data_IF_772320837385
#
_entry.id   IF_772320837385
#
_cell.length_a   1.000
_cell.length_b   1.000
_cell.length_c   1.000
_cell.angle_alpha   90.00
_cell.angle_beta   90.00
_cell.angle_gamma   90.00
#
_symmetry.space_group_name_H-M   'P 1'
#
loop_
_entity.id
_entity.type
_entity.pdbx_description
1 polymer ?
#
# COMPACT_ATOMS: atom_id res chain seq x y z
N UNK A 1 -10.09 21.39 -55.68
CA UNK A 1 -9.52 20.11 -54.30
C UNK A 1 -8.54 20.40 -53.70
N UNK A 2 -8.77 21.18 -52.17
CA UNK A 2 -7.05 20.97 -51.51
C UNK A 2 -7.40 19.40 -50.83
N UNK A 3 -6.34 18.62 -51.00
CA UNK A 3 -6.08 17.50 -50.34
C UNK A 3 -6.22 17.71 -48.65
N UNK A 4 -7.05 16.67 -48.40
CA UNK A 4 -7.10 16.24 -46.85
C UNK A 4 -5.61 15.66 -46.23
N UNK A 5 -4.69 16.14 -45.77
CA UNK A 5 -3.80 15.88 -45.10
C UNK A 5 -4.07 15.43 -43.50
N UNK A 6 -4.37 14.17 -43.88
CA UNK A 6 -4.43 13.28 -42.45
C UNK A 6 -3.05 13.34 -41.39
N UNK A 7 -3.51 13.48 -40.73
CA UNK A 7 -2.23 13.87 -39.38
C UNK A 7 -2.21 12.63 -38.60
N UNK A 8 -1.17 11.99 -39.86
CA UNK A 8 -0.90 10.58 -39.21
C UNK A 8 -0.01 10.51 -37.67
N UNK A 9 0.55 11.73 -37.57
CA UNK A 9 1.23 11.82 -36.40
C UNK A 9 0.56 11.66 -35.26
N UNK A 10 -0.44 11.62 -34.88
CA UNK A 10 -1.55 11.78 -33.38
C UNK A 10 -1.93 9.92 -33.81
N UNK A 11 -2.32 9.71 -34.73
CA UNK A 11 -2.52 7.84 -34.73
C UNK A 11 -1.04 7.28 -34.41
N UNK A 12 -0.57 7.79 -34.75
CA UNK A 12 1.33 6.88 -34.13
C UNK A 12 1.64 7.23 -32.61
N UNK A 13 1.13 8.43 -32.07
CA UNK A 13 1.26 8.69 -31.37
C UNK A 13 0.38 7.80 -30.32
N UNK A 14 -1.25 7.83 -30.77
CA UNK A 14 -1.83 7.22 -30.09
C UNK A 14 -1.49 6.05 -29.94
N UNK A 15 -1.09 5.06 -30.72
CA UNK A 15 -0.40 3.41 -31.24
C UNK A 15 0.54 3.48 -29.82
N UNK A 16 1.48 4.38 -30.14
CA UNK A 16 2.62 4.21 -28.84
C UNK A 16 2.06 4.12 -27.35
N UNK A 17 1.50 5.04 -27.09
CA UNK A 17 0.76 5.37 -25.96
C UNK A 17 0.50 3.62 -25.68
N UNK A 18 -0.72 3.31 -26.50
CA UNK A 18 -1.60 1.79 -26.11
C UNK A 18 -0.24 0.79 -25.94
N UNK A 19 0.48 1.07 -26.95
CA UNK A 19 1.75 0.21 -26.37
C UNK A 19 2.25 0.01 -24.98
N UNK A 20 2.74 1.19 -24.92
CA UNK A 20 3.25 1.56 -23.33
C UNK A 20 2.24 1.29 -22.11
N UNK A 21 1.26 1.19 -22.39
CA UNK A 21 0.43 1.31 -21.83
C UNK A 21 0.29 -0.46 -21.51
N UNK A 22 0.01 -1.23 -22.36
CA UNK A 22 0.15 -2.63 -22.52
C UNK A 22 0.76 -3.26 -22.08
N UNK A 23 2.29 -2.76 -22.46
CA UNK A 23 3.43 -3.35 -21.79
C UNK A 23 3.30 -3.24 -20.26
N UNK A 24 3.14 -1.87 -19.85
CA UNK A 24 3.14 -1.74 -17.89
C UNK A 24 2.51 -2.67 -17.50
N UNK A 25 1.11 -2.56 -18.29
CA UNK A 25 0.45 -3.44 -17.17
C UNK A 25 0.44 -4.61 -17.67
N UNK A 26 0.92 -5.52 -18.72
CA UNK A 26 1.34 -6.84 -18.39
C UNK A 26 2.57 -7.05 -17.59
N UNK A 27 3.55 -6.40 -17.58
CA UNK A 27 4.38 -6.21 -16.52
C UNK A 27 4.32 -6.19 -15.27
N UNK A 28 3.02 -5.75 -14.67
CA UNK A 28 2.25 -5.38 -13.68
C UNK A 28 1.87 -6.56 -13.46
N UNK A 29 1.20 -7.21 -14.59
CA UNK A 29 0.32 -8.74 -14.13
C UNK A 29 1.64 -10.18 -13.95
N UNK A 30 2.19 -9.45 -14.62
CA UNK A 30 3.41 -10.87 -14.45
C UNK A 30 4.61 -10.72 -13.04
N UNK A 31 4.06 -9.23 -12.42
CA UNK A 31 4.48 -9.36 -10.84
C UNK A 31 3.70 -9.34 -9.93
N UNK A 32 2.27 -9.43 -10.36
CA UNK A 32 1.16 -9.89 -9.51
C UNK A 32 1.22 -11.63 -9.39
N UNK A 33 1.74 -12.18 -10.56
CA UNK A 33 1.77 -13.24 -10.39
C UNK A 33 2.78 -14.17 -9.52
N UNK A 34 3.95 -13.45 -9.66
CA UNK A 34 5.05 -13.46 -8.70
C UNK A 34 4.77 -13.41 -7.49
N UNK A 35 4.35 -11.89 -6.77
CA UNK A 35 4.06 -12.08 -5.79
C UNK A 35 2.92 -12.63 -5.03
N UNK A 36 1.65 -13.03 -5.74
CA UNK A 36 1.01 -14.12 -5.52
C UNK A 36 1.88 -15.71 -4.77
N UNK A 37 2.16 -15.73 -6.18
CA UNK A 37 3.07 -17.26 -5.54
C UNK A 37 4.02 -17.28 -4.63
N UNK A 38 4.72 -15.63 -4.24
CA UNK A 38 5.50 -15.70 -2.58
C UNK A 38 4.59 -15.57 -1.74
N UNK A 39 3.06 -15.84 -1.59
CA UNK A 39 2.11 -15.47 -0.01
C UNK A 39 1.94 -17.24 0.12
N UNK A 40 2.23 -17.17 1.30
CA UNK A 40 1.87 -18.51 1.64
C UNK A 40 0.43 -18.01 3.05
N UNK A 41 -0.38 -17.93 2.69
CA UNK A 41 -1.61 -17.97 3.17
C UNK A 41 -1.69 -19.09 4.82
N UNK A 42 -1.59 -19.93 4.85
CA UNK A 42 -1.66 -20.98 5.31
C UNK A 42 -0.26 -20.26 6.22
N UNK A 43 0.70 -19.81 6.34
CA UNK A 43 1.48 -19.98 6.85
C UNK A 43 1.06 -18.26 8.07
N UNK A 44 0.51 -17.56 6.96
CA UNK A 44 -0.18 -16.20 7.45
C UNK A 44 -1.15 -16.98 8.77
N UNK A 45 -1.70 -17.36 8.48
CA UNK A 45 -2.91 -18.22 9.85
C UNK A 45 -2.44 -18.72 10.63
N UNK A 46 -0.92 -19.67 10.45
CA UNK A 46 -0.27 -20.02 11.55
C UNK A 46 0.22 -19.69 12.49
N UNK A 47 0.94 -18.48 12.08
CA UNK A 47 1.67 -17.49 12.74
C UNK A 47 1.47 -16.75 13.72
N UNK A 48 0.29 -16.73 14.02
CA UNK A 48 -0.48 -16.38 14.75
C UNK A 48 -0.74 -17.08 16.59
N UNK A 49 0.24 -18.37 16.68
CA UNK A 49 0.79 -18.39 17.99
C UNK A 49 1.88 -18.30 18.68
N UNK A 50 1.90 -16.75 18.70
CA UNK A 50 2.50 -15.80 19.57
C UNK A 50 1.77 -15.36 20.52
N UNK A 51 2.21 -15.96 21.97
CA UNK A 51 1.32 -15.60 22.80
C UNK A 51 2.39 -14.37 23.64
N UNK A 52 1.35 -13.36 22.61
CA UNK A 52 1.69 -11.35 23.14
C UNK A 52 -0.14 -11.36 23.20
N UNK A 53 -0.28 -10.09 24.00
CA UNK A 53 -2.00 -9.85 24.26
C UNK A 53 -1.75 -8.85 23.22
N UNK A 54 -0.71 -7.98 22.89
CA UNK A 54 -0.83 -6.96 21.95
C UNK A 54 -0.97 -7.50 20.45
N UNK A 55 -0.93 -8.79 20.22
CA UNK A 55 -1.13 -9.55 19.08
C UNK A 55 -2.29 -9.78 18.46
N UNK A 56 -3.08 -10.18 19.08
CA UNK A 56 -4.36 -10.56 18.96
C UNK A 56 -4.93 -9.59 18.20
N UNK A 57 -4.66 -8.44 18.25
CA UNK A 57 -6.09 -7.53 17.43
C UNK A 57 -4.97 -7.30 16.04
N UNK A 58 -3.77 -7.86 16.22
CA UNK A 58 -3.51 -7.44 14.82
C UNK A 58 -3.78 -8.99 14.04
N UNK A 59 -3.90 -10.19 14.57
CA UNK A 59 -4.08 -11.16 13.99
C UNK A 59 -5.33 -10.65 13.11
N UNK A 60 -6.26 -10.49 13.82
CA UNK A 60 -8.16 -10.51 13.41
C UNK A 60 -7.60 -9.46 12.18
N UNK A 61 -6.16 -8.64 12.31
CA UNK A 61 -6.18 -7.18 10.73
C UNK A 61 -5.97 -8.00 9.78
N UNK A 62 -5.14 -8.60 10.07
CA UNK A 62 -4.41 -9.50 8.81
C UNK A 62 -5.22 -10.86 8.34
N UNK A 63 -6.09 -11.44 8.95
CA UNK A 63 -7.30 -12.12 8.83
C UNK A 63 -8.01 -11.89 7.96
N UNK A 64 -8.51 -10.72 8.23
CA UNK A 64 -9.52 -9.43 7.53
C UNK A 64 -9.02 -9.00 6.35
N UNK A 65 -7.28 -8.65 6.65
CA UNK A 65 -6.73 -8.38 4.58
C UNK A 65 -7.26 -9.40 4.08
N UNK A 66 -6.66 -10.43 4.06
CA UNK A 66 -6.63 -11.71 3.31
C UNK A 66 -7.98 -12.42 3.15
N UNK A 67 -9.27 -12.17 3.72
CA UNK A 67 -10.53 -12.32 3.43
C UNK A 67 -10.93 -11.12 2.31
N UNK A 68 -10.83 -9.90 2.55
CA UNK A 68 -11.28 -8.54 1.88
C UNK A 68 -10.43 -9.15 0.33
N UNK A 69 -8.59 -9.15 -0.06
CA UNK A 69 -8.51 -9.00 -0.84
C UNK A 69 -9.25 -10.28 -1.83
N UNK A 70 -9.40 -11.76 -1.14
CA UNK A 70 -10.10 -12.61 -1.98
C UNK A 70 -11.60 -12.39 -2.38
N UNK A 71 -12.46 -11.44 -1.57
CA UNK A 71 -13.50 -10.92 -1.98
C UNK A 71 -13.12 -10.01 -3.37
N UNK A 72 -12.10 -9.21 -3.31
CA UNK A 72 -11.72 -8.08 -4.11
C UNK A 72 -10.94 -9.13 -5.77
N UNK A 73 -10.74 -10.20 -5.89
CA UNK A 73 -10.13 -11.14 -6.54
C UNK A 73 -11.34 -11.17 -7.38
N UNK A 74 -12.26 -12.50 -6.19
CA UNK A 74 -13.59 -12.41 -6.73
C UNK A 74 -14.19 -11.61 -7.38
N UNK A 75 -14.10 -10.41 -7.09
CA UNK A 75 -14.99 -9.16 -7.94
C UNK A 75 -14.09 -8.96 -9.10
N UNK A 76 -13.61 -9.50 -9.58
CA UNK A 76 -12.27 -9.10 -11.21
C UNK A 76 -12.18 -10.76 -11.59
N UNK A 77 -13.05 -11.33 -11.55
CA UNK A 77 -12.53 -12.82 -12.37
C UNK A 77 -12.71 -12.55 -13.90
N UNK A 78 -13.86 -11.43 -14.66
CA UNK A 78 -13.76 -11.43 -15.62
C UNK A 78 -13.13 -9.65 -16.25
N UNK A 79 -12.57 -10.16 -17.47
CA UNK A 79 -11.80 -8.71 -18.33
C UNK A 79 -12.91 -7.76 -18.35
N UNK A 80 -14.20 -8.00 -18.28
CA UNK A 80 -15.20 -6.47 -18.21
C UNK A 80 -15.18 -5.88 -16.61
N UNK A 81 -14.64 -6.85 -15.61
CA UNK A 81 -14.61 -6.33 -14.59
C UNK A 81 -13.05 -5.57 -13.80
N UNK A 82 -11.92 -6.22 -14.34
CA UNK A 82 -10.78 -5.53 -14.91
C UNK A 82 -10.71 -4.07 -15.23
N UNK A 83 -11.22 -4.34 -16.19
CA UNK A 83 -11.18 -3.02 -17.38
C UNK A 83 -11.98 -2.10 -16.42
N UNK A 84 -12.56 -1.44 -15.72
CA UNK A 84 -14.23 -1.53 -14.71
C UNK A 84 -12.88 0.03 -13.86
N UNK A 85 -11.88 -0.95 -13.08
CA UNK A 85 -10.94 -0.62 -12.09
C UNK A 85 -9.24 -0.10 -12.86
N UNK A 86 -9.10 0.78 -12.30
CA UNK A 86 -7.23 1.32 -12.84
C UNK A 86 -7.00 0.24 -12.89
N UNK A 87 -5.79 0.07 -14.12
CA UNK A 87 -5.02 -1.14 -13.79
C UNK A 87 -3.87 -1.34 -12.36
N UNK A 88 -3.88 -0.81 -12.04
CA UNK A 88 -3.01 -0.77 -10.67
C UNK A 88 -3.87 -1.60 -9.64
N UNK A 89 -5.15 -1.30 -9.90
CA UNK A 89 -5.57 -2.00 -8.42
C UNK A 89 -5.30 -3.02 -7.85
N UNK A 90 -5.44 -4.42 -8.92
CA UNK A 90 -5.07 -5.18 -8.77
C UNK A 90 -4.04 -5.87 -8.52
N UNK A 91 -2.53 -5.40 -9.07
CA UNK A 91 -1.49 -5.12 -8.63
C UNK A 91 -1.04 -4.56 -6.96
N UNK A 92 -1.56 -3.66 -7.07
CA UNK A 92 -1.59 -2.94 -5.85
C UNK A 92 -1.90 -3.76 -5.00
N UNK A 93 -2.91 -4.09 -4.65
CA UNK A 93 -3.62 -5.13 -3.79
C UNK A 93 -3.20 -6.38 -3.40
N UNK A 94 -2.51 -7.32 -4.10
CA UNK A 94 -1.34 -8.25 -4.48
C UNK A 94 -0.29 -7.52 -3.67
N UNK A 95 0.36 -6.43 -4.52
CA UNK A 95 1.48 -6.01 -3.51
C UNK A 95 1.22 -5.80 -1.98
N UNK A 96 0.21 -5.16 -1.60
CA UNK A 96 -0.37 -4.37 -0.26
C UNK A 96 -0.23 -6.18 0.61
N UNK A 97 -0.25 -7.76 0.24
CA UNK A 97 -0.55 -8.80 1.17
C UNK A 97 0.58 -9.06 0.86
N UNK A 98 1.72 -8.99 -0.54
CA UNK A 98 2.55 -9.67 -0.21
C UNK A 98 3.57 -9.22 0.96
N UNK A 99 3.74 -7.86 0.90
CA UNK A 99 4.44 -6.94 1.75
C UNK A 99 3.66 -6.82 3.22
N UNK A 100 2.51 -7.41 3.43
CA UNK A 100 2.03 -7.58 5.03
C UNK A 100 2.48 -9.19 5.39
N UNK A 101 2.74 -10.18 4.50
CA UNK A 101 3.34 -10.79 4.72
C UNK A 101 4.81 -11.16 4.91
N UNK A 102 4.91 -10.74 3.73
CA UNK A 102 6.68 -10.40 4.56
C UNK A 102 7.11 -9.77 5.80
N UNK A 103 6.46 -8.42 5.97
CA UNK A 103 6.81 -7.74 7.69
C UNK A 103 6.80 -8.71 8.52
N UNK A 104 5.72 -9.87 8.76
CA UNK A 104 5.40 -10.82 9.42
C UNK A 104 6.60 -11.95 9.60
N UNK A 105 7.18 -11.92 8.90
CA UNK A 105 8.33 -13.30 8.54
C UNK A 105 9.48 -12.44 8.99
N UNK A 106 9.68 -11.41 8.89
CA UNK A 106 10.77 -10.72 9.54
C UNK A 106 10.59 -10.54 11.49
N UNK A 107 9.30 -10.95 11.74
CA UNK A 107 9.54 -11.45 13.03
C UNK A 107 9.79 -12.49 13.99
N UNK A 108 9.54 -13.34 13.07
CA UNK A 108 10.58 -14.55 13.03
C UNK A 108 11.70 -14.82 13.31
N UNK A 109 12.35 -15.73 14.70
CA UNK A 109 14.08 -16.15 14.55
C UNK A 109 14.26 -16.44 12.81
N UNK A 110 15.21 -16.04 13.28
CA UNK A 110 16.04 -16.08 11.25
C UNK A 110 16.59 -17.51 11.21
N UNK A 111 17.18 -18.23 12.38
CA UNK A 111 17.11 -20.05 12.29
C UNK A 111 16.53 -21.10 11.73
N UNK A 112 15.33 -20.55 11.01
CA UNK A 112 14.44 -21.72 10.39
C UNK A 112 14.37 -21.28 8.51
N UNK A 113 14.80 -20.20 8.27
CA UNK A 113 15.01 -20.15 6.88
C UNK A 113 15.96 -20.58 5.61
N UNK A 114 15.33 -21.49 4.79
CA UNK A 114 16.15 -22.13 3.67
C UNK A 114 16.84 -21.17 2.75
N UNK A 115 17.99 -21.32 2.17
CA UNK A 115 18.94 -20.65 0.97
C UNK A 115 17.54 -20.43 -0.22
N UNK A 116 17.26 -21.66 -0.80
CA UNK A 116 16.25 -21.16 -1.96
C UNK A 116 15.09 -20.14 -1.76
N UNK A 117 14.44 -19.76 -0.15
CA UNK A 117 13.45 -19.48 0.01
C UNK A 117 14.16 -17.36 0.20
N UNK A 118 15.39 -17.45 0.62
CA UNK A 118 16.19 -16.26 0.68
C UNK A 118 16.42 -15.73 -0.79
N UNK A 119 16.76 -16.00 -1.57
CA UNK A 119 17.03 -15.87 -2.95
C UNK A 119 15.87 -15.51 -3.65
N UNK A 120 14.00 -15.85 -3.60
CA UNK A 120 13.23 -15.97 -4.21
C UNK A 120 12.30 -14.74 -3.01
N UNK A 121 13.24 -13.94 -2.40
CA UNK A 121 12.27 -13.56 -1.06
C UNK A 121 12.91 -11.92 -1.60
N UNK A 122 14.45 -11.88 -2.02
CA UNK A 122 15.17 -10.95 -2.42
C UNK A 122 14.88 -10.49 -3.93
N UNK A 123 14.51 -11.42 -4.98
CA UNK A 123 14.07 -11.31 -5.97
C UNK A 123 12.30 -10.33 -5.74
N UNK A 124 11.46 -11.11 -5.36
CA UNK A 124 10.40 -10.86 -4.78
C UNK A 124 10.27 -9.32 -4.32
N UNK A 125 11.42 -8.70 -2.81
CA UNK A 125 11.68 -7.61 -2.88
C UNK A 125 11.66 -6.75 -3.39
N UNK A 126 12.73 -6.82 -4.50
CA UNK A 126 13.00 -6.03 -5.56
C UNK A 126 12.12 -5.35 -6.47
N UNK A 127 10.97 -6.63 -6.59
CA UNK A 127 10.20 -6.10 -7.10
C UNK A 127 9.48 -5.58 -6.59
N UNK A 128 8.73 -5.16 -5.54
CA UNK A 128 7.99 -4.99 -4.79
C UNK A 128 8.57 -3.28 -4.42
N UNK A 129 9.86 -3.14 -4.40
CA UNK A 129 10.30 -1.67 -4.64
C UNK A 129 10.38 -1.14 -5.31
N UNK A 130 10.68 -1.79 -7.05
CA UNK A 130 10.48 -1.26 -8.30
C UNK A 130 9.18 -0.87 -8.66
N UNK A 131 7.82 -1.72 -7.66
CA UNK A 131 6.55 -1.07 -8.07
C UNK A 131 5.97 0.06 -7.40
N UNK A 132 7.22 0.36 -6.34
CA UNK A 132 6.94 1.72 -5.58
C UNK A 132 8.36 2.86 -5.56
N UNK A 133 8.82 2.62 -6.64
CA UNK A 133 10.00 3.76 -7.48
C UNK A 133 9.12 4.68 -7.64
N UNK A 134 7.74 5.18 -8.28
CA UNK A 134 7.12 6.48 -8.45
C UNK A 134 6.47 7.18 -7.48
N UNK A 135 7.15 6.57 -6.33
CA UNK A 135 6.33 7.08 -4.95
C UNK A 135 6.64 8.75 -4.72
N UNK A 136 8.06 8.98 -4.65
CA UNK A 136 8.58 10.32 -4.17
C UNK A 136 7.23 11.32 -5.57
N UNK A 137 7.70 11.04 -6.66
CA UNK A 137 6.94 11.94 -7.49
C UNK A 137 5.54 12.38 -7.27
N UNK A 138 4.69 11.18 -6.98
CA UNK A 138 3.65 11.44 -6.15
C UNK A 138 3.40 11.63 -5.10
N UNK A 139 4.04 11.90 -4.08
CA UNK A 139 4.13 12.71 -2.79
C UNK A 139 4.52 13.87 -3.54
N UNK A 140 5.28 14.44 -4.30
CA UNK A 140 5.51 15.74 -4.74
C UNK A 140 4.61 16.82 -5.20
N UNK A 141 3.76 15.95 -6.02
CA UNK A 141 2.23 16.37 -6.29
C UNK A 141 1.62 16.77 -5.14
N UNK A 142 1.11 15.79 -4.38
CA UNK A 142 0.55 16.24 -3.55
C UNK A 142 1.02 17.71 -2.55
N UNK A 143 2.05 17.37 -2.33
CA UNK A 143 2.95 18.82 -1.33
C UNK A 143 4.35 18.20 -1.71
N UNK A 144 4.80 19.16 -1.79
CA UNK A 144 6.80 18.63 -1.77
C UNK A 144 7.15 18.31 -0.49
N UNK A 145 6.73 19.29 0.97
CA UNK A 145 7.00 18.98 1.69
C UNK A 145 6.54 17.34 2.73
N UNK A 146 6.11 16.90 2.06
CA UNK A 146 5.36 15.09 2.25
C UNK A 146 6.96 14.40 1.62
N UNK A 147 7.47 14.49 0.85
CA UNK A 147 8.46 13.82 0.27
C UNK A 147 9.97 13.81 1.12
N UNK A 148 9.81 14.60 2.07
CA UNK A 148 10.75 15.02 2.68
C UNK A 148 10.81 13.73 4.31
N UNK A 149 9.69 14.21 5.16
CA UNK A 149 9.85 12.88 5.88
C UNK A 149 9.92 11.50 5.09
N UNK A 150 9.99 10.99 3.92
CA UNK A 150 9.63 9.74 3.24
C UNK A 150 11.18 9.22 3.44
N UNK A 151 11.75 10.46 2.17
CA UNK A 151 13.13 10.27 2.17
C UNK A 151 13.89 10.16 3.09
N UNK A 152 13.75 11.24 4.43
CA UNK A 152 14.81 10.86 5.88
C UNK A 152 14.47 9.20 6.09
N UNK A 153 13.29 8.75 6.06
CA UNK A 153 12.93 7.76 6.77
C UNK A 153 14.02 6.16 6.00
N UNK A 154 13.79 6.82 4.77
CA UNK A 154 14.61 5.91 3.55
C UNK A 154 15.76 5.97 3.77
N UNK A 155 16.78 7.08 3.99
CA UNK A 155 18.16 7.55 4.22
C UNK A 155 18.56 7.10 5.68
N UNK A 156 17.65 6.92 6.55
CA UNK A 156 17.60 6.22 7.63
C UNK A 156 18.09 5.03 8.22
N UNK A 157 17.77 4.32 7.22
CA UNK A 157 17.86 2.60 7.24
C UNK A 157 19.22 2.37 6.50
N UNK A 158 19.96 3.13 5.58
CA UNK A 158 21.33 3.12 4.87
C UNK A 158 22.15 3.96 5.40
N UNK A 159 21.85 4.90 6.47
CA UNK A 159 22.80 6.24 7.04
C UNK A 159 23.12 5.59 8.45
N UNK A 160 24.73 5.88 8.69
CA UNK A 160 25.16 5.75 10.03
C UNK A 160 24.24 6.40 11.15
N UNK A 161 23.09 5.79 11.70
CA UNK A 161 22.30 6.47 12.36
C UNK A 161 22.24 5.31 13.94
N UNK A 162 23.05 6.01 15.30
CA UNK A 162 22.72 4.91 16.14
C UNK A 162 21.02 5.08 16.87
N UNK A 163 20.69 5.80 16.12
CA UNK A 163 19.11 6.08 16.30
C UNK A 163 17.72 5.77 15.06
N UNK A 164 18.11 5.15 14.29
CA UNK A 164 17.82 4.75 13.28
C UNK A 164 16.36 3.98 13.46
N UNK A 165 15.78 3.88 14.13
CA UNK A 165 14.82 2.86 13.97
C UNK A 165 13.61 3.47 14.69
N UNK A 166 13.51 4.58 15.90
CA UNK A 166 13.21 5.91 15.92
C UNK A 166 12.80 7.31 15.29
N UNK A 167 13.79 7.11 14.46
CA UNK A 167 13.99 8.34 13.09
C UNK A 167 13.26 7.28 12.57
N UNK A 168 13.23 6.28 11.71
CA UNK A 168 12.23 5.88 10.95
C UNK A 168 10.47 6.05 11.43
N UNK A 169 10.75 5.43 12.26
CA UNK A 169 9.39 5.38 13.01
C UNK A 169 8.34 6.93 13.44
N UNK A 170 9.27 7.79 13.35
CA UNK A 170 8.74 8.62 13.61
C UNK A 170 8.44 9.58 12.36
N UNK A 171 9.44 9.65 11.67
CA UNK A 171 9.05 10.39 10.24
C UNK A 171 8.31 9.71 9.19
N UNK A 172 7.96 8.18 9.82
CA UNK A 172 6.84 7.54 8.85
C UNK A 172 5.18 8.18 9.48
N UNK A 173 5.06 8.04 10.71
CA UNK A 173 3.75 8.35 11.37
C UNK A 173 3.61 9.81 11.21
N UNK A 174 4.56 10.74 11.22
CA UNK A 174 4.20 12.41 10.49
C UNK A 174 3.82 12.49 8.91
N UNK A 175 4.61 11.81 8.42
CA UNK A 175 4.17 11.48 6.80
C UNK A 175 2.67 11.08 6.74
N UNK A 176 2.16 9.51 6.86
CA UNK A 176 0.89 9.46 7.06
C UNK A 176 -0.34 10.64 7.71
N UNK A 177 0.52 11.28 8.89
CA UNK A 177 -0.82 12.01 8.98
C UNK A 177 -1.30 13.13 8.54
N UNK A 178 0.13 13.80 7.53
CA UNK A 178 -0.40 14.80 7.04
C UNK A 178 -0.44 14.47 5.68
N UNK A 179 -0.34 12.95 5.21
CA UNK A 179 -0.67 12.58 3.70
C UNK A 179 -2.35 12.57 3.96
N UNK A 180 -2.46 11.68 4.73
CA UNK A 180 -3.84 11.69 4.49
C UNK A 180 -4.99 13.07 5.09
N UNK A 181 -4.74 13.82 5.56
CA UNK A 181 -4.58 15.41 5.78
C UNK A 181 -4.94 16.49 4.50
N UNK A 182 -3.75 15.97 3.71
CA UNK A 182 -3.67 16.93 2.52
C UNK A 182 -4.80 15.78 1.26
N UNK A 183 -4.77 14.86 1.25
CA UNK A 183 -5.71 14.06 0.13
C UNK A 183 -7.25 13.77 0.64
N UNK A 184 -7.60 14.24 2.20
CA UNK A 184 -8.78 14.50 2.45
C UNK A 184 -9.26 15.11 3.44
N UNK A 185 -9.10 16.41 3.52
CA UNK A 185 -9.02 17.77 4.08
C UNK A 185 -10.26 17.81 4.99
N UNK A 186 -10.26 18.10 6.25
CA UNK A 186 -11.43 17.80 7.18
C UNK A 186 -12.76 18.32 6.45
N UNK A 187 -12.84 19.43 6.02
CA UNK A 187 -13.98 20.12 5.39
C UNK A 187 -15.01 19.81 4.82
N UNK A 188 -13.95 18.66 3.24
CA UNK A 188 -14.14 18.19 2.54
C UNK A 188 -15.03 16.63 3.30
N UNK A 189 -14.24 16.19 3.57
CA UNK A 189 -14.42 14.40 4.40
C UNK A 189 -15.72 15.39 5.06
N UNK A 190 -16.06 16.27 5.54
CA UNK A 190 -16.88 15.87 7.12
C UNK A 190 -18.71 16.61 6.05
N UNK A 191 -18.32 16.93 5.14
CA UNK A 191 -19.14 17.29 4.38
C UNK A 191 -19.83 16.14 3.33
N UNK A 192 -19.22 15.25 3.30
CA UNK A 192 -19.11 13.60 2.68
C UNK A 192 -19.96 13.02 3.26
N UNK A 193 -19.32 12.74 4.72
CA UNK A 193 -19.93 11.68 5.60
C UNK A 193 -21.67 11.35 5.53
N UNK A 194 -22.64 12.63 5.95
CA UNK A 194 -23.56 12.59 5.49
C UNK A 194 -24.25 11.59 4.74
N UNK A 195 -23.93 11.49 4.01
CA UNK A 195 -24.28 10.62 2.44
C UNK A 195 -23.92 9.45 2.35
N UNK A 196 -23.07 9.07 3.99
CA UNK A 196 -22.26 7.53 3.60
C UNK A 196 -23.18 6.53 4.27
N UNK A 197 -23.78 5.43 4.15
CA UNK A 197 -24.91 4.29 4.48
C UNK A 197 -24.35 4.04 5.73
N UNK A 198 -23.37 4.29 6.34
CA UNK A 198 -22.69 3.49 7.82
C UNK A 198 -22.03 4.79 8.31
N UNK A 199 -22.64 5.51 8.96
CA UNK A 199 -21.50 6.71 9.55
C UNK A 199 -20.61 6.51 10.97
N UNK A 200 -20.62 5.33 11.24
CA UNK A 200 -20.45 4.49 13.04
C UNK A 200 -18.68 5.08 12.52
N UNK A 201 -18.13 5.22 13.67
CA UNK A 201 -16.60 5.51 13.87
C UNK A 201 -16.21 6.61 12.94
N UNK A 202 -16.90 7.41 12.24
CA UNK A 202 -15.94 8.28 10.80
C UNK A 202 -15.90 9.65 11.52
N UNK A 203 -15.94 9.85 12.65
CA UNK A 203 -15.44 11.26 13.63
C UNK A 203 -15.37 10.35 14.77
N UNK A 204 -14.36 11.15 14.78
CA UNK A 204 -14.03 11.17 16.69
C UNK A 204 -13.85 12.79 17.09
N UNK A 205 -14.36 13.31 17.76
CA UNK A 205 -14.43 14.71 18.86
C UNK A 205 -14.87 15.22 17.57
N UNK A 206 -15.71 15.21 16.19
CA UNK A 206 -16.12 15.94 15.15
C UNK A 206 -14.54 16.26 14.41
N UNK A 207 -13.90 15.33 14.35
CA UNK A 207 -12.70 15.06 13.47
C UNK A 207 -13.06 14.18 12.79
N UNK A 208 -12.70 14.24 11.14
CA UNK A 208 -12.74 12.80 10.50
C UNK A 208 -11.76 11.69 10.64
N UNK A 209 -11.97 10.61 11.17
CA UNK A 209 -11.33 10.00 11.65
C UNK A 209 -10.16 8.98 10.31
N UNK A 210 -8.89 8.31 10.56
CA UNK A 210 -8.08 7.92 9.36
C UNK A 210 -9.17 7.34 8.27
N UNK A 211 -10.10 6.36 9.32
CA UNK A 211 -11.02 5.34 8.36
C UNK A 211 -11.61 6.48 7.55
N UNK A 212 -12.41 7.55 8.25
CA UNK A 212 -13.15 8.34 7.33
C UNK A 212 -12.41 8.74 5.72
N UNK A 213 -11.17 9.32 6.20
CA UNK A 213 -10.34 10.37 5.22
C UNK A 213 -9.63 8.69 3.96
N UNK A 214 -9.41 7.46 4.50
CA UNK A 214 -9.52 6.56 3.49
C UNK A 214 -10.32 6.10 2.44
N UNK A 215 -11.73 5.85 3.27
CA UNK A 215 -12.71 5.80 2.69
C UNK A 215 -13.43 6.81 1.43
N UNK A 216 -13.08 8.09 1.96
CA UNK A 216 -13.60 9.40 0.95
C UNK A 216 -11.98 8.95 0.11
N UNK A 217 -10.78 8.98 0.24
CA UNK A 217 -10.10 8.59 -0.57
C UNK A 217 -10.74 7.11 -2.05
N UNK A 218 -11.32 6.44 -1.48
CA UNK A 218 -11.55 5.51 -2.58
C UNK A 218 -13.21 6.25 -3.43
N UNK A 219 -13.95 6.87 -2.87
CA UNK A 219 -15.14 7.31 -2.76
C UNK A 219 -15.43 7.03 -4.28
N UNK A 220 -14.77 7.20 -5.54
CA UNK A 220 -15.00 7.58 -6.64
C UNK A 220 -14.44 6.11 -7.45
N UNK A 221 -14.00 5.18 -6.93
CA UNK A 221 -13.83 3.81 -7.22
C UNK A 221 -15.13 2.85 -7.49
N UNK A 222 -15.82 3.60 -7.02
CA UNK A 222 -16.93 2.35 -6.25
C UNK A 222 -17.29 0.92 -6.40
N UNK A 223 -16.19 0.74 -5.78
CA UNK A 223 -16.14 -0.57 -5.61
C UNK A 223 -15.90 -0.97 -4.11
N UNK A 224 -17.35 -1.82 -3.75
CA UNK A 224 -17.22 -1.69 -2.38
C UNK A 224 -15.85 -2.97 -1.41
N UNK A 225 -15.68 -4.69 -2.50
CA UNK A 225 -14.79 -5.08 -2.30
C UNK A 225 -13.47 -4.16 -2.08
N UNK A 226 -13.07 -3.26 -3.05
CA UNK A 226 -12.20 -2.49 -3.09
C UNK A 226 -12.15 -1.61 -1.88
N UNK A 227 -12.68 -1.07 -1.70
CA UNK A 227 -12.90 -0.51 -0.14
C UNK A 227 -12.76 -0.73 0.93
N UNK A 228 -13.52 -2.33 1.09
CA UNK A 228 -13.23 -2.98 2.13
C UNK A 228 -11.94 -3.32 2.50
N UNK A 229 -11.31 -4.04 1.16
CA UNK A 229 -9.89 -4.21 1.26
C UNK A 229 -8.70 -2.82 1.82
N UNK A 230 -8.94 -1.64 1.37
CA UNK A 230 -7.89 -0.59 1.70
C UNK A 230 -8.57 -0.11 3.09
N UNK A 231 -9.74 -0.31 3.62
CA UNK A 231 -9.95 -0.61 5.25
C UNK A 231 -9.28 -1.10 6.15
N UNK A 232 -9.34 -2.49 5.15
CA UNK A 232 -8.59 -3.90 6.67
C UNK A 232 -7.17 -3.15 6.26
N UNK A 233 -6.51 -2.99 5.16
CA UNK A 233 -5.39 -2.86 5.20
C UNK A 233 -4.49 -1.87 5.77
N UNK A 234 -5.09 -0.66 5.69
CA UNK A 234 -4.67 0.39 6.78
C UNK A 234 -4.97 0.30 8.22
N UNK A 235 -5.89 -0.50 8.36
CA UNK A 235 -5.91 -0.96 10.02
C UNK A 235 -4.55 -1.53 10.35
N UNK A 236 -4.47 -2.32 8.97
CA UNK A 236 -3.27 -3.69 9.51
C UNK A 236 -1.96 -3.48 9.24
N UNK A 237 -1.81 -2.18 8.71
CA UNK A 237 -0.31 -1.46 8.31
C UNK A 237 -0.29 -0.81 10.08
N UNK A 238 -1.53 0.50 10.19
CA UNK A 238 -1.14 0.65 11.44
C UNK A 238 -0.64 0.00 12.97
N UNK A 239 -1.71 -1.03 12.72
CA UNK A 239 -1.12 -1.72 13.74
C UNK A 239 0.09 -2.73 13.68
N UNK A 240 0.33 -2.82 12.75
CA UNK A 240 1.57 -3.31 12.52
C UNK A 240 2.85 -2.33 13.04
N UNK A 241 2.92 -1.37 12.66
CA UNK A 241 3.70 -0.01 13.18
C UNK A 241 3.30 0.22 14.59
N UNK A 242 2.49 -0.32 15.17
CA UNK A 242 2.43 0.25 16.75
C UNK A 242 2.98 -0.97 17.48
N UNK A 243 2.74 -2.41 16.71
CA UNK A 243 3.69 -3.63 16.64
C UNK A 243 5.19 -3.37 17.07
N UNK A 244 5.88 -2.64 15.35
CA UNK A 244 6.94 -2.67 15.81
C UNK A 244 7.72 -1.44 16.41
N UNK A 245 7.01 0.03 17.03
CA UNK A 245 7.22 0.51 17.84
C UNK A 245 7.35 -0.27 19.47
N UNK A 246 6.63 -1.38 19.73
CA UNK A 246 6.16 -1.78 21.20
C UNK A 246 7.40 -2.83 21.27
N UNK A 247 8.31 -3.18 20.24
CA UNK A 247 9.09 -4.68 19.92
C UNK A 247 10.05 -3.70 20.70
N UNK A 248 10.57 -2.49 19.70
CA UNK A 248 11.86 -1.39 19.80
C UNK A 248 11.69 -0.59 21.36
N UNK A 249 10.51 -0.55 21.76
CA UNK A 249 10.48 -0.28 23.42
C UNK A 249 10.90 -1.90 24.00
N UNK A 250 10.46 -2.78 23.96
CA UNK A 250 11.21 -3.96 24.88
C UNK A 250 11.96 -4.60 24.70
N UNK A 251 12.81 -4.49 23.23
CA UNK A 251 14.08 -5.36 23.00
C UNK A 251 14.69 -4.27 22.55
N UNK A 252 16.42 -5.29 22.53
CA UNK A 252 17.42 -4.54 21.75
C UNK A 252 17.27 -4.32 20.37
N UNK A 253 17.23 -2.59 20.15
CA UNK A 253 16.92 -2.44 18.55
C UNK A 253 16.04 -2.80 17.39
N UNK A 254 15.32 -2.50 17.12
CA UNK A 254 14.58 -2.97 15.70
C UNK A 254 15.87 -3.39 14.79
N UNK A 255 15.90 -4.59 14.07
CA UNK A 255 16.71 -5.24 12.93
C UNK A 255 16.70 -4.50 11.52
N UNK A 256 18.05 -4.52 10.91
CA UNK A 256 18.00 -3.81 9.64
C UNK A 256 16.59 -4.03 8.60
N UNK A 257 16.28 -5.74 8.72
CA UNK A 257 15.61 -6.17 7.49
C UNK A 257 14.46 -5.99 8.43
N UNK A 258 13.68 -5.49 9.60
CA UNK A 258 12.63 -5.39 10.36
C UNK A 258 12.21 -3.87 10.01
N UNK A 259 13.47 -3.13 9.71
CA UNK A 259 13.12 -1.38 9.26
C UNK A 259 12.94 -1.47 7.73
N UNK A 260 13.50 -2.83 7.19
CA UNK A 260 13.18 -2.20 5.58
C UNK A 260 12.13 -2.72 5.25
N UNK A 261 11.46 -4.07 5.96
CA UNK A 261 10.08 -4.85 6.22
C UNK A 261 9.18 -3.28 5.87
N UNK A 262 9.39 -2.64 7.16
CA UNK A 262 8.19 -1.62 7.33
C UNK A 262 8.02 -0.57 6.74
N UNK A 263 9.64 -0.37 5.91
CA UNK A 263 9.42 0.42 4.77
C UNK A 263 8.75 -0.06 3.89
N UNK A 264 8.99 -1.32 3.41
CA UNK A 264 8.61 -1.50 1.75
C UNK A 264 7.20 -1.64 2.53
N UNK A 265 6.52 -2.05 2.98
CA UNK A 265 4.89 -2.25 3.21
C UNK A 265 4.94 -0.62 3.92
N UNK A 266 5.19 -0.02 4.11
CA UNK A 266 4.54 1.80 4.19
C UNK A 266 5.25 2.66 2.64
N UNK A 267 5.91 2.08 1.88
CA UNK A 267 6.13 2.80 0.41
C UNK A 267 5.06 1.68 -0.50
N UNK A 268 4.35 0.20 -0.18
CA UNK A 268 3.76 0.22 -0.92
C UNK A 268 2.10 0.61 -0.89
N UNK A 269 1.76 0.61 0.29
CA UNK A 269 0.47 1.87 0.52
C UNK A 269 0.48 2.83 -0.01
N UNK A 270 1.72 3.67 0.46
CA UNK A 270 1.44 4.88 0.06
C UNK A 270 1.52 5.03 -1.43
N UNK A 271 2.08 4.35 -2.34
CA UNK A 271 2.04 4.09 -3.70
C UNK A 271 0.64 3.78 -3.81
N UNK A 272 0.08 3.00 -3.26
CA UNK A 272 -1.53 2.54 -3.39
C UNK A 272 -2.61 3.27 -3.33
N UNK A 273 -1.98 4.07 -2.15
CA UNK A 273 -3.52 5.49 -1.64
C UNK A 273 -3.06 6.96 -2.98
N UNK A 274 -1.62 7.13 -2.79
CA UNK A 274 -1.61 8.16 -4.00
C UNK A 274 -2.04 7.93 -5.60
N UNK A 275 -1.94 6.69 -5.84
CA UNK A 275 -2.40 6.25 -7.41
C UNK A 275 -4.11 6.42 -7.24
N UNK A 276 -4.56 5.96 -6.34
CA UNK A 276 -6.39 5.98 -6.15
C UNK A 276 -6.90 7.27 -6.22
N UNK A 277 -5.67 8.46 -5.20
CA UNK A 277 -5.86 9.76 -5.30
C UNK A 277 -5.97 10.41 -6.44
N UNK A 278 -4.61 10.16 -7.54
CA UNK A 278 -4.52 10.87 -8.60
C UNK A 278 -5.32 10.27 -9.36
N UNK A 279 -6.29 9.23 -9.71
CA UNK A 279 -7.51 8.47 -10.24
C UNK A 279 -8.29 9.90 -10.34
N UNK A 280 -8.39 10.82 -8.89
CA UNK A 280 -9.75 11.46 -8.29
C UNK A 280 -9.45 12.49 -8.71
N UNK A 281 -7.89 12.52 -8.83
CA UNK A 281 -7.74 14.23 -8.96
C UNK A 281 -7.78 14.82 -10.45
N UNK A 282 -7.94 14.18 -11.36
CA UNK A 282 -7.40 14.46 -12.98
C UNK A 282 -8.83 13.87 -13.82
N UNK A 283 -10.10 14.60 -12.99
CA UNK A 283 -11.49 14.61 -13.74
C UNK A 283 -11.50 15.99 -13.31
#
# INVERSE_FOLDING_TARGET
MKPLQHDFSHLSQLQASAKLALCDTSLRLAATERLMAGIDFEAIRGRFQIEMPVISGLESSIAHVAASYGSLADSLREISDITRLPAFVLPGATREIYTTSFALETLRPWDERDEEDAETEIQLVAEAELETSGCIALLQQVDPGLARPYIGARDALYGNNTDRARHILSSLRELWSHLLRRLAPDDLVAAWIPGVSNQKDLLHEGKPTRRARVLYVCRELNNAPLSDFLMHDTRALVKMIELFNRVHELETALTDEQLRAILLRTNSWLMYILQISVGNFHK
#
